data_IF_220642715046
#
_entry.id   IF_220642715046
#
_cell.length_a   1.000
_cell.length_b   1.000
_cell.length_c   1.000
_cell.angle_alpha   90.00
_cell.angle_beta   90.00
_cell.angle_gamma   90.00
#
_symmetry.space_group_name_H-M   'P 1'
#
loop_
_entity.id
_entity.type
_entity.pdbx_description
1 polymer ?
#
# COMPACT_ATOMS: atom_id res chain seq x y z
N UNK A 1 14.02 -7.94 7.26
CA UNK A 1 14.15 -6.54 8.30
C UNK A 1 13.48 -5.46 7.26
N UNK A 2 13.79 -4.18 8.16
CA UNK A 2 12.82 -2.58 7.48
C UNK A 2 11.38 -3.34 7.49
N UNK A 3 10.92 -3.87 8.64
CA UNK A 3 9.57 -4.43 8.68
C UNK A 3 9.13 -3.81 10.33
N UNK A 4 7.82 -3.43 10.31
CA UNK A 4 7.17 -2.87 11.95
C UNK A 4 5.87 -4.08 12.02
N UNK A 5 6.11 -5.03 11.41
CA UNK A 5 4.85 -6.04 11.81
C UNK A 5 3.66 -5.90 10.71
N UNK A 6 2.73 -6.37 11.30
CA UNK A 6 1.20 -6.53 10.43
C UNK A 6 0.21 -6.50 11.40
N UNK A 7 -1.10 -6.17 11.26
CA UNK A 7 -2.59 -6.05 12.17
C UNK A 7 -3.38 -6.24 11.33
N UNK A 8 -4.69 -6.76 11.71
CA UNK A 8 -5.58 -7.27 11.34
C UNK A 8 -7.26 -7.13 11.94
N UNK A 9 -7.74 -5.73 11.56
CA UNK A 9 -8.77 -5.66 12.50
C UNK A 9 -10.39 -6.06 12.26
N UNK A 10 -9.78 -7.57 11.79
CA UNK A 10 -11.52 -8.00 12.10
C UNK A 10 -11.72 -8.39 13.28
N UNK A 11 -12.48 -9.17 13.91
CA UNK A 11 -12.93 -9.36 15.23
C UNK A 11 -12.51 -10.73 15.22
N UNK A 12 -12.64 -11.36 14.29
CA UNK A 12 -12.75 -12.95 14.45
C UNK A 12 -11.01 -13.37 14.40
N UNK A 13 -9.95 -12.28 13.97
CA UNK A 13 -8.72 -12.21 13.70
C UNK A 13 -8.04 -11.36 15.39
N UNK A 14 -8.49 -10.61 14.88
CA UNK A 14 -7.89 -9.60 16.11
C UNK A 14 -6.64 -9.37 16.21
N UNK A 15 -5.63 -9.25 15.48
CA UNK A 15 -4.25 -9.43 15.25
C UNK A 15 -3.50 -7.77 15.26
N UNK A 16 -2.92 -7.70 16.05
CA UNK A 16 -1.60 -6.76 16.21
C UNK A 16 -0.02 -6.88 16.78
N UNK A 17 0.61 -7.38 16.03
CA UNK A 17 1.65 -8.05 16.13
C UNK A 17 2.92 -6.61 15.29
N UNK A 18 2.33 -5.24 15.52
CA UNK A 18 2.99 -4.63 15.35
C UNK A 18 3.71 -3.97 16.46
N UNK A 19 4.42 -2.55 16.40
CA UNK A 19 5.27 -2.06 17.33
C UNK A 19 5.21 -0.65 17.70
N UNK A 20 3.41 -0.37 16.94
CA UNK A 20 2.97 1.09 16.77
C UNK A 20 2.20 1.47 17.76
N UNK A 21 2.04 2.95 18.42
CA UNK A 21 1.71 2.74 19.78
C UNK A 21 -0.01 3.01 19.24
N UNK A 22 -0.38 2.71 18.33
CA UNK A 22 -1.51 3.63 18.77
C UNK A 22 -2.74 2.20 17.69
N UNK A 23 -3.74 1.90 17.50
CA UNK A 23 -4.45 1.04 16.87
C UNK A 23 -5.42 2.28 15.99
N UNK A 24 -5.24 1.95 15.02
CA UNK A 24 -6.56 2.35 13.98
C UNK A 24 -7.60 1.61 14.23
N UNK A 25 -9.17 2.56 13.70
CA UNK A 25 -9.91 2.22 13.43
C UNK A 25 -10.40 1.18 12.70
N UNK A 26 -11.46 0.00 12.83
CA UNK A 26 -11.72 -0.93 12.31
C UNK A 26 -12.46 -0.31 11.10
N UNK A 27 -12.13 -0.41 9.62
CA UNK A 27 -12.55 -0.40 7.90
C UNK A 27 -12.37 -1.19 7.30
N UNK A 28 -12.50 -0.77 6.57
CA UNK A 28 -12.56 -1.13 4.83
C UNK A 28 -11.27 -1.50 4.02
N UNK A 29 -10.76 -0.46 4.81
CA UNK A 29 -8.92 -0.20 3.92
C UNK A 29 -8.05 -0.76 4.39
N UNK A 30 -7.27 -1.33 3.67
CA UNK A 30 -6.23 -2.60 3.76
C UNK A 30 -4.86 -1.39 3.10
N UNK A 31 -3.82 -1.56 3.62
CA UNK A 31 -3.11 -0.62 3.38
C UNK A 31 -1.34 -1.79 3.26
N UNK A 32 -0.66 -1.49 3.06
CA UNK A 32 0.82 -2.35 2.80
C UNK A 32 1.89 -1.12 2.49
N UNK A 33 2.92 -0.95 3.48
CA UNK A 33 4.07 0.22 3.12
C UNK A 33 5.18 -0.88 3.26
N UNK A 34 6.22 -0.46 2.12
CA UNK A 34 7.47 -1.13 2.24
C UNK A 34 8.46 -0.62 3.45
N UNK A 35 8.07 0.59 4.18
CA UNK A 35 8.66 1.15 4.71
C UNK A 35 8.71 0.90 6.42
N UNK A 36 9.31 0.58 7.15
CA UNK A 36 8.99 -0.10 8.16
C UNK A 36 8.39 1.61 9.25
N UNK A 37 9.24 2.15 9.14
CA UNK A 37 9.05 4.13 10.22
C UNK A 37 8.00 4.42 9.33
N UNK A 38 7.87 4.63 8.36
CA UNK A 38 6.80 5.43 7.52
C UNK A 38 5.14 4.54 7.70
N UNK A 39 5.41 3.14 8.27
CA UNK A 39 4.06 2.50 8.36
C UNK A 39 3.27 2.87 10.21
N UNK A 40 4.48 3.70 10.70
CA UNK A 40 3.87 4.15 12.43
C UNK A 40 2.87 5.41 11.74
N UNK A 41 3.41 6.54 11.37
CA UNK A 41 3.24 7.35 10.96
C UNK A 41 2.12 7.72 9.72
N UNK A 42 2.14 6.43 9.41
CA UNK A 42 0.81 5.84 8.38
C UNK A 42 -0.54 5.74 9.29
N UNK A 43 -0.42 4.53 10.14
CA UNK A 43 -1.45 3.90 10.93
C UNK A 43 -1.57 5.15 12.01
N UNK A 44 -0.65 6.41 12.56
CA UNK A 44 -0.94 7.24 13.46
C UNK A 44 -2.16 8.52 12.47
N UNK A 45 -1.93 8.32 11.52
CA UNK A 45 -2.71 9.98 10.55
C UNK A 45 -3.76 8.61 10.13
N UNK A 46 -3.91 7.57 9.83
CA UNK A 46 -5.51 6.80 9.73
C UNK A 46 -6.67 7.11 10.78
N UNK A 47 -5.78 6.85 12.11
CA UNK A 47 -6.55 7.03 13.34
C UNK A 47 -7.20 8.74 13.14
N UNK A 48 -6.46 9.38 12.86
CA UNK A 48 -6.42 11.11 13.01
C UNK A 48 -7.81 11.67 12.21
N UNK A 49 -7.85 10.64 11.06
CA UNK A 49 -8.88 11.52 10.23
C UNK A 49 -9.91 10.00 10.03
N UNK A 50 -10.01 9.71 11.31
CA UNK A 50 -10.92 8.62 11.86
C UNK A 50 -11.12 7.21 10.30
N UNK A 51 -10.17 7.25 9.72
CA UNK A 51 -10.13 6.11 8.04
C UNK A 51 -10.52 4.59 8.57
N UNK A 52 -10.97 4.08 8.52
CA UNK A 52 -10.92 2.53 9.03
C UNK A 52 -10.36 1.72 8.44
N UNK A 53 -9.53 1.16 8.83
CA UNK A 53 -8.19 0.34 8.70
C UNK A 53 -8.71 -1.47 8.38
N UNK A 54 -8.78 -2.40 7.56
CA UNK A 54 -9.19 -3.51 7.38
C UNK A 54 -8.20 -4.67 7.72
N UNK A 55 -6.53 -4.52 7.21
CA UNK A 55 -5.34 -4.54 7.46
C UNK A 55 -4.19 -4.00 7.20
N UNK A 56 -3.18 -4.00 7.86
CA UNK A 56 -2.06 -3.38 7.71
C UNK A 56 -1.00 -3.99 7.22
N UNK A 57 0.25 -4.24 6.46
CA UNK A 57 1.39 -5.29 6.57
C UNK A 57 2.65 -4.40 5.77
N UNK A 58 3.50 -4.39 7.11
CA UNK A 58 4.61 -3.54 6.67
C UNK A 58 5.72 -5.20 5.77
N UNK A 59 5.77 -4.52 4.67
CA UNK A 59 6.33 -5.69 3.78
C UNK A 59 7.78 -5.80 4.03
N UNK A 60 8.73 -4.06 4.15
CA UNK A 60 10.01 -4.24 4.77
C UNK A 60 10.51 -5.13 3.28
N UNK A 61 11.79 -5.28 3.45
CA UNK A 61 12.79 -5.55 2.20
C UNK A 61 12.45 -6.56 1.01
N UNK A 62 11.13 -7.22 1.45
CA UNK A 62 9.75 -8.18 0.85
C UNK A 62 10.94 -9.37 0.46
N UNK A 63 11.40 -10.05 1.61
CA UNK A 63 12.37 -11.71 1.70
C UNK A 63 11.29 -12.39 1.26
N UNK A 64 10.02 -12.62 1.65
CA UNK A 64 9.33 -13.66 1.38
C UNK A 64 7.48 -12.81 0.88
N UNK A 65 7.04 -12.02 1.93
CA UNK A 65 6.11 -11.30 1.32
C UNK A 65 6.20 -10.06 0.74
N UNK A 66 5.07 -10.16 -0.41
CA UNK A 66 5.47 -8.99 -1.49
C UNK A 66 4.04 -8.16 -1.91
N UNK A 67 4.16 -7.18 -2.37
CA UNK A 67 2.74 -6.25 -2.77
C UNK A 67 2.09 -7.41 -3.73
N UNK A 68 2.86 -8.44 -4.43
CA UNK A 68 1.70 -9.63 -5.12
C UNK A 68 0.82 -10.57 -4.35
N UNK A 69 1.55 -10.64 -3.10
CA UNK A 69 1.17 -11.70 -2.30
C UNK A 69 -0.37 -10.96 -2.00
N UNK A 70 0.00 -9.91 -1.19
CA UNK A 70 -0.55 -9.20 -0.27
C UNK A 70 -2.08 -8.45 -1.70
N UNK A 71 -2.11 -8.22 -2.77
CA UNK A 71 -3.29 -8.08 -3.97
C UNK A 71 -3.67 -9.22 -4.31
N UNK A 72 -3.34 -10.28 -4.07
CA UNK A 72 -4.03 -11.95 -4.46
C UNK A 72 -4.80 -12.06 -2.99
N UNK A 73 -4.19 -11.89 -1.83
CA UNK A 73 -5.00 -12.01 -0.54
C UNK A 73 -6.11 -11.20 0.03
N UNK A 74 -5.66 -9.55 -0.83
CA UNK A 74 -6.97 -9.00 -0.64
C UNK A 74 -7.95 -9.01 -1.52
N UNK A 75 -7.53 -9.52 -2.86
CA UNK A 75 -8.99 -9.40 -3.96
C UNK A 75 -9.64 -10.90 -3.91
N UNK A 76 -9.40 -11.78 -2.41
CA UNK A 76 -10.85 -12.43 -1.76
C UNK A 76 -11.47 -11.89 -0.57
N UNK A 77 -10.45 -10.96 -0.23
CA UNK A 77 -10.91 -10.70 1.39
C UNK A 77 -11.99 -10.10 1.31
N UNK A 78 -13.24 -10.03 1.99
CA UNK A 78 -14.68 -9.39 2.35
C UNK A 78 -14.56 -8.41 2.73
N UNK A 79 -13.43 -7.92 3.78
CA UNK A 79 -13.46 -7.10 5.04
C UNK A 79 -12.39 -5.68 4.26
N UNK A 80 -12.12 -6.03 3.10
CA UNK A 80 -11.38 -5.11 2.23
C UNK A 80 -12.19 -4.51 1.13
N UNK A 81 -12.51 -3.20 0.64
CA UNK A 81 -13.22 -2.77 -0.20
C UNK A 81 -12.21 -1.71 -1.23
N UNK A 82 -10.93 -1.18 -0.38
CA UNK A 82 -10.02 -0.21 -0.89
C UNK A 82 -8.90 -0.76 -0.29
N UNK A 83 -7.61 -0.49 -1.62
CA UNK A 83 -5.88 -1.14 -1.36
C UNK A 83 -5.48 0.36 -1.22
N UNK A 84 -4.96 0.55 -0.32
CA UNK A 84 -3.49 1.42 -0.35
C UNK A 84 -2.33 0.56 -0.62
N UNK A 85 -1.44 1.32 -1.77
CA UNK A 85 0.03 0.65 -1.16
C UNK A 85 1.19 2.04 -1.58
N UNK A 86 2.26 1.76 -0.44
CA UNK A 86 3.13 2.66 -0.19
C UNK A 86 4.77 1.46 -0.93
N UNK A 87 4.82 2.22 -2.13
CA UNK A 87 6.17 1.48 -2.74
C UNK A 87 7.39 1.79 -2.74
N UNK A 88 8.65 1.35 -2.89
CA UNK A 88 9.92 1.83 -3.07
C UNK A 88 10.31 0.78 -4.44
N UNK A 89 9.95 -0.03 -4.18
CA UNK A 89 10.13 -1.15 -5.71
C UNK A 89 8.89 -1.82 -6.17
N UNK A 90 8.61 -2.58 -7.31
CA UNK A 90 7.67 -3.68 -7.55
C UNK A 90 7.95 -4.97 -7.31
N UNK A 91 9.33 -5.48 -7.01
CA UNK A 91 9.69 -6.68 -6.64
C UNK A 91 9.92 -7.34 -8.41
N UNK A 92 8.58 -8.31 -8.94
CA UNK A 92 8.53 -8.54 -10.42
C UNK A 92 6.91 -7.93 -11.06
N UNK A 93 7.88 -6.83 -12.18
CA UNK A 93 7.05 -5.62 -12.29
C UNK A 93 5.95 -6.39 -13.19
N UNK A 94 6.23 -7.27 -14.00
CA UNK A 94 5.52 -8.09 -15.12
C UNK A 94 4.41 -8.32 -14.06
N UNK A 95 4.55 -9.36 -13.30
CA UNK A 95 3.54 -10.43 -12.40
C UNK A 95 2.54 -8.97 -11.74
N UNK A 96 3.16 -7.98 -11.16
CA UNK A 96 2.45 -7.23 -10.62
C UNK A 96 1.71 -6.35 -11.25
N UNK A 97 2.03 -5.95 -12.55
CA UNK A 97 0.71 -5.41 -13.50
C UNK A 97 -0.43 -6.62 -13.88
N UNK A 98 0.03 -7.59 -14.00
CA UNK A 98 -1.03 -8.59 -14.15
C UNK A 98 -1.69 -8.69 -13.17
N UNK A 99 -1.23 -8.95 -12.08
CA UNK A 99 -2.12 -8.71 -10.95
C UNK A 99 -2.88 -7.89 -10.92
N UNK A 100 -2.39 -6.61 -10.51
CA UNK A 100 -2.67 -5.28 -10.33
C UNK A 100 -3.99 -4.87 -11.65
N UNK A 101 -4.02 -5.34 -12.21
CA UNK A 101 -4.81 -4.92 -13.50
C UNK A 101 -6.23 -5.88 -13.23
N UNK A 102 -5.87 -6.95 -12.71
CA UNK A 102 -7.01 -8.03 -12.39
C UNK A 102 -7.97 -7.39 -11.06
N UNK A 103 -6.92 -6.93 -9.86
CA UNK A 103 -7.40 -6.89 -8.64
C UNK A 103 -8.42 -5.31 -8.58
N UNK A 104 -8.18 -4.36 -9.44
CA UNK A 104 -8.04 -2.89 -9.55
C UNK A 104 -9.40 -2.86 -10.16
N UNK A 105 -9.86 -3.87 -10.74
CA UNK A 105 -11.31 -3.88 -11.69
C UNK A 105 -12.38 -4.07 -10.43
N UNK A 106 -12.23 -5.05 -9.32
CA UNK A 106 -13.02 -5.51 -8.08
C UNK A 106 -12.90 -4.48 -7.66
N UNK A 107 -11.52 -3.82 -6.57
CA UNK A 107 -11.18 -2.69 -5.70
C UNK A 107 -10.24 -1.73 -6.28
N UNK A 108 -10.26 -0.82 -6.18
CA UNK A 108 -9.83 0.60 -6.15
C UNK A 108 -8.67 0.02 -5.84
N UNK A 109 -7.01 0.13 -6.42
CA UNK A 109 -5.40 0.29 -5.89
C UNK A 109 -5.30 1.94 -5.80
N UNK A 110 -5.34 2.14 -4.89
CA UNK A 110 -4.29 3.74 -4.76
C UNK A 110 -3.14 3.79 -4.00
N UNK A 111 -1.49 4.20 -5.15
CA UNK A 111 -0.29 4.10 -5.08
C UNK A 111 0.17 5.19 -4.86
N UNK A 112 1.03 5.41 -3.37
CA UNK A 112 2.28 6.23 -3.93
C UNK A 112 3.43 5.63 -4.04
N UNK A 113 4.27 5.72 -5.01
CA UNK A 113 5.74 5.00 -5.66
C UNK A 113 6.92 6.61 -4.78
N UNK A 114 7.58 5.78 -3.99
CA UNK A 114 8.80 6.68 -3.41
C UNK A 114 10.23 6.63 -4.70
N UNK A 115 10.75 7.57 -4.80
CA UNK A 115 11.87 7.73 -5.83
C UNK A 115 11.80 8.38 -6.78
N UNK A 116 10.56 8.94 -6.94
CA UNK A 116 10.15 10.10 -8.13
C UNK A 116 11.20 11.06 -8.39
N UNK A 117 11.99 11.65 -7.69
CA UNK A 117 12.89 12.78 -8.03
C UNK A 117 14.04 11.88 -8.45
N UNK A 118 15.18 12.69 -9.06
CA UNK A 118 16.47 12.00 -9.08
C UNK A 118 17.65 11.53 -7.80
N UNK A 119 17.47 12.75 -6.65
CA UNK A 119 17.79 12.67 -5.68
C UNK A 119 16.57 11.54 -4.57
N UNK A 120 15.50 11.72 -5.00
CA UNK A 120 15.20 10.41 -4.62
C UNK A 120 15.11 8.80 -4.81
N UNK A 121 15.35 8.61 -5.91
CA UNK A 121 16.03 7.31 -6.69
C UNK A 121 16.94 7.82 -6.24
N UNK A 122 18.24 7.80 -5.84
CA UNK A 122 19.81 7.92 -5.66
C UNK A 122 19.23 7.20 -3.86
N UNK A 123 18.50 7.80 -3.22
CA UNK A 123 18.31 7.67 -2.01
C UNK A 123 17.57 5.99 -1.75
N UNK A 124 16.40 6.31 -2.29
CA UNK A 124 15.75 4.50 -2.40
C UNK A 124 17.01 3.33 -3.14
N UNK A 125 17.61 3.90 -4.12
CA UNK A 125 18.15 2.67 -4.59
C UNK A 125 19.38 2.12 -3.57
N UNK A 126 20.34 3.38 -2.44
CA UNK A 126 21.12 3.45 -1.12
C UNK A 126 20.16 2.58 -0.41
N UNK A 127 19.04 2.76 0.20
CA UNK A 127 18.38 1.89 1.13
C UNK A 127 17.81 0.49 0.96
N UNK A 128 17.25 0.29 -0.14
CA UNK A 128 16.65 -0.76 -0.54
C UNK A 128 17.60 -1.84 -1.42
N UNK A 129 18.76 -1.31 -2.51
CA UNK A 129 19.23 -1.46 -3.51
C UNK A 129 18.63 -2.34 -4.73
N UNK A 130 17.58 -1.89 -5.09
CA UNK A 130 17.06 -2.01 -5.96
C UNK A 130 17.08 -0.93 -6.89
N UNK A 131 17.48 -1.52 -8.30
CA UNK A 131 17.12 -0.55 -9.40
C UNK A 131 16.21 0.09 -9.35
N UNK A 132 16.50 1.75 -9.91
CA UNK A 132 15.13 2.51 -9.60
C UNK A 132 14.67 2.54 -11.50
N UNK A 133 13.89 2.19 -11.26
CA UNK A 133 12.90 1.67 -12.75
C UNK A 133 12.81 3.37 -13.24
N UNK A 134 12.73 3.74 -14.63
CA UNK A 134 12.80 4.85 -14.82
C UNK A 134 11.34 6.04 -14.45
N UNK A 135 10.69 6.92 -14.66
CA UNK A 135 9.90 7.18 -14.28
C UNK A 135 8.83 7.23 -14.90
N UNK A 136 9.14 7.09 -16.54
CA UNK A 136 7.95 7.07 -17.58
C UNK A 136 7.31 5.83 -17.62
N UNK A 137 8.40 4.45 -17.39
CA UNK A 137 8.10 3.23 -16.96
C UNK A 137 6.87 3.18 -16.21
N UNK A 138 6.99 3.53 -14.74
CA UNK A 138 6.10 3.31 -13.59
C UNK A 138 5.36 4.06 -13.99
N UNK A 139 4.98 5.48 -14.76
CA UNK A 139 4.26 6.04 -15.01
C UNK A 139 3.13 5.29 -15.70
N UNK A 140 3.82 4.26 -16.95
CA UNK A 140 2.78 3.65 -18.00
C UNK A 140 2.17 2.62 -17.21
N UNK A 141 3.08 1.79 -16.60
CA UNK A 141 2.69 0.75 -15.45
C UNK A 141 1.60 1.20 -15.01
N UNK A 142 1.24 2.04 -13.96
CA UNK A 142 0.20 2.50 -13.28
C UNK A 142 -1.39 2.90 -14.34
N UNK A 143 -0.93 3.66 -15.40
CA UNK A 143 -1.94 4.21 -16.06
C UNK A 143 -2.35 2.84 -16.92
N UNK A 144 -1.54 1.65 -17.25
CA UNK A 144 -2.09 0.39 -18.19
C UNK A 144 -2.78 -0.50 -16.87
N UNK A 145 -2.52 -0.47 -15.49
CA UNK A 145 -3.41 -1.39 -14.32
C UNK A 145 -4.45 -0.45 -14.09
N UNK A 146 -4.70 0.59 -14.46
CA UNK A 146 -5.74 1.31 -14.36
C UNK A 146 -5.46 1.71 -12.26
N UNK A 147 -4.62 1.56 -11.48
CA UNK A 147 -3.75 2.16 -10.44
C UNK A 147 -4.26 3.76 -10.40
N UNK A 148 -4.45 4.22 -9.37
CA UNK A 148 -4.81 5.57 -9.01
C UNK A 148 -3.76 6.06 -8.82
N UNK A 149 -2.47 6.79 -9.29
CA UNK A 149 -1.14 7.12 -8.80
C UNK A 149 -1.26 8.56 -7.81
N UNK A 150 -0.74 8.40 -6.74
CA UNK A 150 -0.58 10.28 -6.03
C UNK A 150 0.83 9.92 -5.86
N UNK A 151 0.82 11.71 -5.33
CA UNK A 151 2.28 12.06 -5.37
C UNK A 151 2.60 12.29 -3.69
N UNK A 152 1.77 11.65 -2.87
CA UNK A 152 2.08 11.97 -1.73
C UNK A 152 0.96 11.14 -0.41
N UNK A 153 1.55 10.89 0.57
CA UNK A 153 0.21 10.07 1.41
C UNK A 153 -0.62 11.17 1.50
N UNK A 154 -0.85 12.27 2.07
CA UNK A 154 -2.02 12.93 2.36
C UNK A 154 -2.94 12.60 0.89
N UNK A 155 -2.99 12.90 -0.41
CA UNK A 155 -3.46 12.65 -1.42
C UNK A 155 -3.77 10.66 -1.41
N UNK A 156 -2.94 10.61 -0.99
CA UNK A 156 -3.49 8.65 -1.10
C UNK A 156 -4.25 8.64 -0.15
N UNK A 157 -4.49 8.78 1.22
CA UNK A 157 -5.70 9.10 2.03
C UNK A 157 -6.84 9.94 1.67
N UNK A 158 -6.88 10.71 1.07
CA UNK A 158 -8.02 11.53 0.56
C UNK A 158 -8.54 10.99 -0.70
N UNK A 159 -8.13 9.74 -1.22
CA UNK A 159 -8.48 9.48 -2.65
C UNK A 159 -9.36 8.23 -1.74
N UNK A 160 -8.51 7.62 -0.76
CA UNK A 160 -8.88 6.20 0.19
C UNK A 160 -10.45 6.92 0.87
N UNK A 161 -10.67 7.87 1.61
CA UNK A 161 -11.51 8.35 2.39
C UNK A 161 -12.71 8.45 0.98
N UNK A 162 -12.11 9.05 0.00
CA UNK A 162 -13.91 9.11 -1.38
C UNK A 162 -13.88 7.91 -1.75
N UNK A 163 -13.00 6.61 -1.97
CA UNK A 163 -13.67 5.79 -2.27
C UNK A 163 -13.89 4.79 -1.18
N UNK A 164 -13.42 4.76 -0.17
CA UNK A 164 -14.18 3.93 0.89
C UNK A 164 -15.83 4.48 1.52
N UNK A 165 -16.14 5.38 1.43
CA UNK A 165 -17.42 6.15 1.62
C UNK A 165 -18.48 6.26 0.65
N UNK A 166 -17.66 6.29 -0.73
CA UNK A 166 -19.15 6.39 -1.48
C UNK A 166 -18.80 5.28 -2.46
N UNK A 167 -20.08 5.10 -3.31
CA UNK A 167 -20.36 4.14 -4.58
C UNK A 167 -19.12 4.28 -5.14
N UNK A 168 -18.43 2.90 -5.69
CA UNK A 168 -17.46 2.63 -7.08
C UNK A 168 -18.30 3.08 -8.49
N UNK A 169 -17.97 4.05 -9.45
CA UNK A 169 -19.02 4.13 -10.48
C UNK A 169 -19.23 2.78 -11.35
#
# INVERSE_FOLDING_TARGET
PNCMGMLNTDPAVNLDVTFAPNYPPRGNVAMSSQSGALGIAILDYARQIDIGISSFISMGNKADVSANDLLLYWEGDPSTDVILLYLESFGHPRRFARIARRVNRKKPIVVVKSGRSQAGARAASSHTGAMASGETAVSALFRQTGMIRTDTLEELFEAATLMANQPLP
#
